data_IF_767419452930
#
_entry.id   IF_767419452930
#
_cell.length_a   1.000
_cell.length_b   1.000
_cell.length_c   1.000
_cell.angle_alpha   90.00
_cell.angle_beta   90.00
_cell.angle_gamma   90.00
#
_symmetry.space_group_name_H-M   'P 1'
#
loop_
_entity.id
_entity.type
_entity.pdbx_description
1 polymer ?
#
# COMPACT_ATOMS: atom_id res chain seq x y z
N UNK A 1 6.56 14.51 -2.07
CA UNK A 1 7.47 13.72 -2.02
C UNK A 1 8.21 13.87 -2.65
N UNK A 2 7.88 12.91 -3.98
CA UNK A 2 9.12 12.76 -4.89
C UNK A 2 10.26 13.71 -5.72
N UNK A 3 9.32 15.31 -5.78
CA UNK A 3 9.95 16.27 -5.89
C UNK A 3 11.13 16.35 -4.91
N UNK A 4 10.66 16.34 -3.77
CA UNK A 4 11.63 16.77 -2.52
C UNK A 4 12.76 15.78 -2.26
N UNK A 5 12.27 14.41 -3.05
CA UNK A 5 13.68 13.24 -3.32
C UNK A 5 14.41 13.56 -4.70
N UNK A 6 13.68 14.21 -5.86
CA UNK A 6 14.35 14.39 -7.00
C UNK A 6 14.39 12.94 -7.54
N UNK A 7 13.49 12.35 -7.29
CA UNK A 7 12.82 10.76 -8.00
C UNK A 7 11.52 11.52 -9.11
N UNK A 8 11.73 10.63 -10.16
CA UNK A 8 10.80 10.91 -11.33
C UNK A 8 9.68 10.21 -11.17
N UNK A 9 8.06 10.95 -11.14
CA UNK A 9 7.67 10.37 -10.80
C UNK A 9 6.49 10.47 -12.06
N UNK A 10 5.65 9.82 -12.20
CA UNK A 10 4.31 9.78 -13.42
C UNK A 10 2.60 9.48 -12.89
N UNK A 11 1.82 9.95 -13.65
CA UNK A 11 0.73 10.39 -12.90
C UNK A 11 -0.29 9.23 -14.50
N UNK A 12 -0.58 8.04 -13.99
CA UNK A 12 -1.88 7.45 -14.96
C UNK A 12 -2.46 6.90 -14.16
N UNK A 13 -3.74 7.83 -14.94
CA UNK A 13 -5.26 7.20 -14.33
C UNK A 13 -5.96 6.14 -14.44
N UNK A 14 -6.63 5.34 -13.68
CA UNK A 14 -7.13 3.88 -13.85
C UNK A 14 -8.21 3.94 -14.33
N UNK A 15 -9.09 5.24 -14.28
CA UNK A 15 -10.33 4.98 -14.49
C UNK A 15 -11.01 4.44 -15.47
N UNK A 16 -10.58 4.79 -17.07
CA UNK A 16 -10.89 4.45 -18.07
C UNK A 16 -10.69 2.95 -17.66
N UNK A 17 -9.56 1.92 -17.11
CA UNK A 17 -9.41 0.75 -16.98
C UNK A 17 -10.52 0.14 -16.30
N UNK A 18 -11.04 0.92 -14.63
CA UNK A 18 -11.69 0.28 -14.02
C UNK A 18 -13.01 0.15 -14.28
N UNK A 19 -13.62 1.37 -15.69
CA UNK A 19 -14.98 1.41 -15.84
C UNK A 19 -14.89 0.48 -17.28
N UNK A 20 -14.16 0.15 -17.86
CA UNK A 20 -14.15 -1.25 -18.84
C UNK A 20 -14.56 -2.19 -18.49
N UNK A 21 -13.88 -2.64 -16.81
CA UNK A 21 -14.11 -4.24 -16.42
C UNK A 21 -15.69 -4.01 -15.34
N UNK A 22 -15.94 -2.47 -15.04
CA UNK A 22 -17.48 -2.84 -14.69
C UNK A 22 -18.30 -3.08 -15.86
N UNK A 23 -18.23 -2.34 -17.09
CA UNK A 23 -18.72 -2.51 -18.47
C UNK A 23 -18.76 -3.79 -18.41
N UNK A 24 -18.09 -4.74 -18.60
CA UNK A 24 -17.90 -5.82 -18.95
C UNK A 24 -18.68 -6.68 -18.22
N UNK A 25 -18.50 -6.31 -16.86
CA UNK A 25 -19.04 -7.37 -15.95
C UNK A 25 -20.55 -7.21 -15.46
N UNK A 26 -21.06 -5.86 -15.29
CA UNK A 26 -22.53 -5.15 -15.38
C UNK A 26 -23.66 -6.81 -15.61
N UNK A 27 -23.54 -7.09 -17.18
CA UNK A 27 -24.44 -8.30 -17.17
C UNK A 27 -24.22 -9.22 -15.94
N UNK A 28 -23.27 -9.68 -15.53
CA UNK A 28 -22.85 -10.70 -14.54
C UNK A 28 -23.38 -10.64 -13.46
N UNK A 29 -23.00 -9.02 -12.66
CA UNK A 29 -23.50 -8.38 -11.63
C UNK A 29 -24.73 -8.08 -12.05
N UNK A 30 -25.83 -7.96 -12.52
CA UNK A 30 -26.97 -7.50 -12.43
C UNK A 30 -27.54 -8.13 -10.91
N UNK A 31 -28.26 -7.61 -10.32
CA UNK A 31 -28.73 -7.03 -8.86
C UNK A 31 -27.77 -7.71 -7.75
N UNK A 32 -26.59 -8.13 -7.86
CA UNK A 32 -25.44 -8.05 -6.74
C UNK A 32 -25.26 -6.54 -6.57
N UNK A 33 -25.36 -6.74 -5.10
CA UNK A 33 -24.94 -5.45 -4.35
C UNK A 33 -23.22 -5.22 -4.47
N UNK A 34 -22.99 -3.51 -4.15
CA UNK A 34 -21.70 -3.21 -4.26
C UNK A 34 -20.59 -3.76 -3.10
N UNK A 35 -19.30 -4.24 -3.20
CA UNK A 35 -18.47 -4.67 -2.35
C UNK A 35 -17.13 -4.91 -2.38
N UNK A 36 -16.65 -5.14 -1.60
CA UNK A 36 -14.95 -5.24 -2.21
C UNK A 36 -14.48 -5.99 -3.35
N UNK A 37 -15.20 -5.44 -4.07
CA UNK A 37 -15.06 -6.56 -5.33
C UNK A 37 -14.65 -5.48 -6.39
N UNK A 38 -15.45 -4.36 -6.06
CA UNK A 38 -15.06 -3.02 -7.04
C UNK A 38 -13.77 -2.39 -6.62
N UNK A 39 -13.28 -2.51 -5.24
CA UNK A 39 -12.35 -1.82 -4.66
C UNK A 39 -10.99 -2.74 -5.31
N UNK A 40 -10.77 -4.06 -4.89
CA UNK A 40 -10.29 -5.09 -5.50
C UNK A 40 -9.72 -4.96 -7.06
N UNK A 41 -10.68 -4.35 -8.08
CA UNK A 41 -10.68 -4.22 -9.51
C UNK A 41 -9.93 -3.25 -9.50
N UNK A 42 -9.87 -1.58 -8.72
CA UNK A 42 -8.82 -0.47 -8.60
C UNK A 42 -7.58 -0.99 -8.54
N UNK A 43 -7.49 -1.89 -7.56
CA UNK A 43 -6.06 -2.04 -7.08
C UNK A 43 -5.61 -2.96 -7.89
N UNK A 44 -6.00 -4.12 -8.65
CA UNK A 44 -5.82 -4.89 -10.29
C UNK A 44 -5.31 -3.91 -11.21
N UNK A 45 -6.35 -3.14 -11.77
CA UNK A 45 -6.03 -2.17 -12.16
C UNK A 45 -4.13 -1.46 -12.21
N UNK A 46 -4.04 -0.92 -11.13
CA UNK A 46 -2.87 -0.40 -10.72
C UNK A 46 -1.51 -1.61 -10.75
N UNK A 47 -1.69 -2.63 -10.03
CA UNK A 47 -0.56 -4.16 -10.17
C UNK A 47 -0.32 -4.12 -11.95
N UNK A 48 -1.81 -4.34 -12.92
CA UNK A 48 -1.11 -4.45 -14.25
C UNK A 48 -0.63 -3.39 -14.45
N UNK A 49 -0.80 -2.00 -14.35
CA UNK A 49 -0.25 -1.34 -15.14
C UNK A 49 1.42 -1.16 -14.35
N UNK A 50 2.06 -1.40 -13.19
CA UNK A 50 2.77 -1.18 -12.44
C UNK A 50 3.94 -2.36 -13.14
N UNK A 51 2.86 -3.32 -13.21
CA UNK A 51 3.79 -5.07 -13.79
C UNK A 51 3.79 -4.93 -15.28
N UNK A 52 3.34 -4.22 -16.24
CA UNK A 52 3.64 -3.56 -17.52
C UNK A 52 4.86 -3.22 -17.61
N UNK A 53 4.75 -2.03 -16.78
CA UNK A 53 5.86 -0.80 -16.66
C UNK A 53 7.17 -1.37 -16.48
N UNK A 54 6.95 -2.84 -15.38
CA UNK A 54 8.63 -3.88 -15.13
C UNK A 54 8.81 -4.20 -16.22
N UNK A 55 7.57 -5.30 -16.90
CA UNK A 55 7.99 -6.09 -17.89
C UNK A 55 8.95 -4.59 -19.26
N UNK A 56 8.43 -3.73 -19.13
CA UNK A 56 8.95 -3.21 -20.39
C UNK A 56 9.83 -2.55 -20.73
N UNK A 57 10.49 -1.92 -18.95
CA UNK A 57 11.27 -1.23 -18.63
C UNK A 57 12.92 -2.00 -17.53
N UNK A 58 12.39 -3.12 -17.63
CA UNK A 58 13.17 -4.13 -16.82
C UNK A 58 13.77 -3.70 -15.20
N UNK A 59 12.44 -2.86 -14.70
CA UNK A 59 12.16 -2.46 -13.60
C UNK A 59 11.72 -3.58 -12.55
N UNK A 60 12.41 -3.51 -11.18
CA UNK A 60 11.83 -4.36 -9.96
C UNK A 60 10.69 -3.29 -9.53
N UNK A 61 9.30 -4.06 -9.22
CA UNK A 61 8.17 -3.38 -8.88
C UNK A 61 8.55 -3.19 -7.22
N UNK A 62 8.48 -2.78 -6.36
CA UNK A 62 8.60 -2.91 -4.74
C UNK A 62 6.77 -2.84 -4.15
N UNK A 63 6.60 -3.33 -3.53
CA UNK A 63 5.04 -3.48 -2.88
C UNK A 63 5.78 -2.83 -1.27
N UNK A 64 4.71 -2.53 -1.17
CA UNK A 64 4.83 -1.18 0.04
C UNK A 64 3.81 -1.59 1.37
N UNK A 65 3.68 -3.17 1.40
CA UNK A 65 2.77 -3.83 2.35
C UNK A 65 3.48 -4.02 3.22
N UNK A 66 3.21 -3.84 4.53
CA UNK A 66 3.78 -4.22 5.88
C UNK A 66 3.07 -5.18 6.74
N UNK A 67 4.17 -5.77 7.54
CA UNK A 67 3.68 -6.70 8.49
C UNK A 67 2.07 -7.39 9.22
N UNK A 68 1.81 -6.01 9.48
CA UNK A 68 0.76 -5.65 10.08
C UNK A 68 -0.53 -6.05 9.04
N UNK A 69 -0.29 -5.12 7.72
CA UNK A 69 -1.44 -5.59 6.71
C UNK A 69 -1.16 -7.00 5.92
N UNK A 70 0.13 -7.36 6.06
CA UNK A 70 -0.16 -8.99 5.20
C UNK A 70 -0.66 -9.72 6.65
N UNK A 71 -0.28 -9.68 7.90
CA UNK A 71 -0.58 -10.92 9.00
C UNK A 71 -2.20 -10.69 8.85
N UNK A 72 -3.19 -9.36 8.37
CA UNK A 72 -4.36 -9.69 9.19
C UNK A 72 -4.90 -9.91 7.37
N UNK A 73 -4.00 -10.29 6.16
CA UNK A 73 -4.53 -10.16 5.15
C UNK A 73 -5.42 -8.89 4.34
N UNK A 74 -4.68 -8.10 4.95
CA UNK A 74 -5.25 -6.62 4.49
C UNK A 74 -4.41 -6.11 3.20
N UNK A 75 -4.84 -6.50 1.96
CA UNK A 75 -4.13 -6.22 0.80
C UNK A 75 -4.95 -6.96 -0.30
N UNK A 76 -4.87 -6.52 -1.46
CA UNK A 76 -5.35 -7.45 -2.72
C UNK A 76 -4.24 -8.18 -3.77
N UNK A 77 -4.92 -9.68 -3.89
CA UNK A 77 -4.23 -10.36 -4.00
C UNK A 77 -4.17 -9.77 -5.54
N UNK A 78 -2.67 -9.63 -6.14
CA UNK A 78 -2.66 -9.43 -7.51
C UNK A 78 -2.77 -7.88 -7.81
N UNK A 79 -2.90 -7.02 -7.00
CA UNK A 79 -3.38 -5.61 -6.86
C UNK A 79 -2.06 -5.04 -6.47
N UNK A 80 -1.82 -4.51 -4.85
CA UNK A 80 -1.20 -3.69 -4.25
C UNK A 80 -0.18 -4.34 -3.40
N UNK A 81 -0.24 -6.08 -3.47
CA UNK A 81 1.07 -6.96 -3.23
C UNK A 81 1.44 -7.29 -4.42
N UNK A 82 1.41 -7.12 -5.27
CA UNK A 82 1.98 -7.04 -6.85
C UNK A 82 3.24 -6.62 -6.93
N UNK A 83 4.53 -7.52 -6.54
CA UNK A 83 5.83 -7.11 -7.09
C UNK A 83 7.18 -7.99 -6.96
N UNK A 84 8.06 -7.72 -6.86
CA UNK A 84 9.67 -8.20 -7.53
C UNK A 84 9.43 -8.22 -6.15
N UNK A 85 9.80 -7.64 -4.94
CA UNK A 85 10.46 -7.36 -3.77
C UNK A 85 9.76 -6.66 -2.36
N UNK A 86 9.34 -7.01 -1.60
CA UNK A 86 8.54 -6.15 -0.32
C UNK A 86 9.29 -5.65 1.20
N UNK A 87 9.85 -4.69 0.69
CA UNK A 87 10.71 -3.83 1.52
C UNK A 87 10.22 -4.21 2.75
N UNK A 88 8.81 -3.63 3.07
CA UNK A 88 8.33 -3.71 4.57
C UNK A 88 7.36 -4.61 5.32
N UNK A 89 7.60 -5.58 4.26
CA UNK A 89 6.74 -6.94 4.35
C UNK A 89 7.06 -7.62 6.18
N UNK A 90 7.91 -7.36 6.95
CA UNK A 90 8.36 -7.91 7.68
C UNK A 90 8.93 -6.60 8.95
N UNK A 91 8.14 -5.41 8.89
CA UNK A 91 7.92 -3.92 9.63
C UNK A 91 6.68 -4.23 10.07
N UNK A 92 6.34 -4.06 11.63
CA UNK A 92 5.37 -3.91 11.74
C UNK A 92 4.81 -2.03 11.44
N UNK A 93 3.43 -1.96 11.35
CA UNK A 93 2.95 -0.33 10.85
C UNK A 93 3.34 0.10 11.76
N UNK A 94 3.30 0.14 13.33
CA UNK A 94 3.84 1.43 13.93
C UNK A 94 5.56 1.22 13.80
N UNK A 95 6.31 0.51 13.62
CA UNK A 95 7.57 0.54 13.03
C UNK A 95 7.75 1.50 12.15
N UNK A 96 6.80 1.27 11.07
CA UNK A 96 7.09 2.20 9.62
C UNK A 96 6.96 3.51 10.10
N UNK A 97 5.87 3.48 11.29
CA UNK A 97 5.76 5.36 11.28
C UNK A 97 6.91 5.74 12.38
N UNK A 98 7.85 4.89 12.94
CA UNK A 98 8.86 5.51 13.85
C UNK A 98 9.81 5.55 13.01
N UNK A 99 10.28 4.68 11.87
CA UNK A 99 10.88 4.56 11.01
C UNK A 99 10.77 6.33 10.19
N UNK A 100 9.83 6.29 9.86
CA UNK A 100 9.51 7.73 8.94
C UNK A 100 10.09 8.76 9.87
N UNK A 101 9.95 8.87 11.20
CA UNK A 101 10.30 10.21 12.81
C UNK A 101 11.38 9.96 12.26
N UNK A 102 12.34 8.60 12.46
CA UNK A 102 13.49 8.75 12.72
C UNK A 102 14.41 8.87 11.49
N UNK A 103 13.66 8.63 10.10
CA UNK A 103 14.08 9.53 8.99
C UNK A 103 14.24 10.73 8.70
N UNK A 104 13.29 11.61 9.38
CA UNK A 104 13.29 12.83 9.91
C UNK A 104 13.53 13.54 10.48
N UNK A 105 14.50 12.81 11.29
CA UNK A 105 15.44 13.62 12.34
C UNK A 105 16.83 13.32 12.11
N UNK A 106 17.41 12.48 11.09
CA UNK A 106 18.18 12.13 10.52
C UNK A 106 18.65 11.90 9.62
N UNK A 107 19.71 12.03 8.68
CA UNK A 107 20.38 11.86 7.31
C UNK A 107 21.67 10.56 7.37
N UNK A 108 21.00 9.49 7.54
CA UNK A 108 21.86 8.69 7.76
C UNK A 108 22.47 8.05 6.19
N UNK A 109 22.44 8.82 5.39
CA UNK A 109 22.85 8.69 4.01
C UNK A 109 23.87 9.79 3.44
N UNK A 110 23.70 10.08 4.33
CA UNK A 110 24.21 11.89 3.99
C UNK A 110 23.30 12.42 2.74
N UNK A 111 22.64 12.55 2.13
CA UNK A 111 22.26 12.99 1.13
C UNK A 111 21.73 14.57 1.22
N UNK A 112 21.95 15.22 2.56
CA UNK A 112 21.64 16.62 2.75
C UNK A 112 19.79 17.02 2.93
N UNK A 113 19.06 15.56 2.77
CA UNK A 113 17.84 15.92 2.84
C UNK A 113 17.39 15.84 4.06
N UNK A 114 16.59 17.40 4.37
CA UNK A 114 16.01 17.52 5.45
C UNK A 114 14.44 16.98 5.50
N UNK A 115 13.77 16.16 6.51
CA UNK A 115 12.74 16.26 6.78
C UNK A 115 11.68 15.36 5.63
N UNK A 116 12.70 14.79 4.78
CA UNK A 116 11.72 14.14 3.28
C UNK A 116 10.63 13.90 3.41
N UNK A 117 10.31 13.21 4.31
CA UNK A 117 9.02 12.60 4.29
C UNK A 117 7.71 13.32 4.96
N UNK A 118 6.70 14.08 4.12
CA UNK A 118 6.35 15.60 4.72
C UNK A 118 5.38 15.08 5.80
N UNK A 119 4.97 15.67 6.78
CA UNK A 119 4.44 15.30 8.56
C UNK A 119 3.20 15.21 8.08
N UNK A 120 2.12 15.42 6.86
CA UNK A 120 1.29 14.49 6.58
C UNK A 120 1.19 13.27 6.42
N UNK A 121 2.13 12.50 6.02
CA UNK A 121 1.93 11.23 5.27
C UNK A 121 2.53 10.74 6.81
N UNK A 122 2.87 11.04 7.74
CA UNK A 122 2.83 10.26 9.24
C UNK A 122 2.10 10.55 9.92
N UNK A 123 1.33 11.69 10.21
CA UNK A 123 -0.11 12.18 10.56
C UNK A 123 -1.43 11.57 10.22
N UNK A 124 -1.59 11.16 9.12
CA UNK A 124 -3.02 11.12 8.44
C UNK A 124 -3.17 9.65 8.46
N UNK A 125 -4.54 9.57 9.45
CA UNK A 125 -4.66 8.05 9.79
C UNK A 125 -4.70 7.15 7.88
N UNK A 126 -4.24 5.84 8.43
CA UNK A 126 -3.81 5.26 7.24
C UNK A 126 -5.50 4.69 6.27
N UNK A 127 -5.03 4.45 4.88
CA UNK A 127 -6.75 3.90 4.53
C UNK A 127 -5.64 3.81 3.02
N UNK A 128 -6.46 2.63 2.55
CA UNK A 128 -6.32 1.70 1.14
C UNK A 128 -6.55 2.76 0.18
N UNK A 129 -7.63 3.71 0.32
CA UNK A 129 -8.02 4.89 -1.00
C UNK A 129 -8.72 4.23 -1.50
N UNK A 130 -9.31 3.11 -1.67
CA UNK A 130 -10.40 2.89 -2.52
C UNK A 130 -12.04 3.26 -2.76
N UNK A 131 -12.12 3.97 -1.56
CA UNK A 131 -13.35 4.94 -1.81
C UNK A 131 -13.20 6.02 -1.06
N UNK A 132 -13.96 7.22 -0.92
CA UNK A 132 -14.27 8.31 -0.23
C UNK A 132 -13.99 8.03 1.30
N UNK A 133 -13.55 8.82 1.87
CA UNK A 133 -13.00 8.91 3.32
C UNK A 133 -12.95 7.50 4.18
N UNK A 134 -12.54 6.30 3.34
CA UNK A 134 -11.64 5.31 3.77
C UNK A 134 -10.72 5.28 4.88
N UNK A 135 -11.08 4.76 5.80
CA UNK A 135 -9.71 4.34 6.72
C UNK A 135 -9.44 2.95 7.20
N UNK A 136 -8.43 2.34 7.44
CA UNK A 136 -8.12 1.03 7.85
C UNK A 136 -8.83 0.79 9.15
N UNK A 137 -8.97 1.74 9.92
CA UNK A 137 -9.79 1.44 11.18
C UNK A 137 -11.58 1.14 11.25
N UNK A 138 -11.83 0.94 9.79
CA UNK A 138 -12.78 0.79 9.47
C UNK A 138 -13.32 -0.68 10.01
N UNK A 139 -11.83 -1.36 9.15
CA UNK A 139 -12.08 -2.88 9.08
C UNK A 139 -11.14 -3.10 10.64
N UNK A 140 -10.05 -2.90 10.65
CA UNK A 140 -8.91 -2.89 11.67
C UNK A 140 -9.01 -2.38 12.86
N UNK A 141 -8.72 -3.04 13.97
CA UNK A 141 -8.42 -2.06 15.00
C UNK A 141 -7.41 -0.92 14.86
N UNK A 142 -6.56 0.30 15.94
CA UNK A 142 -5.76 1.01 15.39
C UNK A 142 -4.79 0.03 15.61
N UNK A 143 -3.54 0.62 14.90
CA UNK A 143 -2.21 0.05 14.79
C UNK A 143 -1.58 0.02 15.75
N UNK A 144 -1.49 0.36 17.25
CA UNK A 144 -0.86 0.48 18.04
C UNK A 144 -1.56 -0.81 19.00
N UNK A 145 -2.82 -0.99 18.55
CA UNK A 145 -3.73 -2.29 19.56
C UNK A 145 -3.29 -3.65 18.44
N UNK A 146 -3.18 -3.14 17.55
CA UNK A 146 -3.28 -4.76 16.19
C UNK A 146 -1.64 -5.23 16.25
N UNK A 147 -0.72 -4.26 16.24
CA UNK A 147 0.62 -4.98 16.52
C UNK A 147 0.90 -5.01 18.04
N UNK A 148 0.68 -4.93 18.81
CA UNK A 148 0.66 -5.15 20.18
C UNK A 148 -0.34 -7.04 20.37
N UNK A 149 -1.06 -7.03 19.80
CA UNK A 149 -1.91 -8.51 19.97
C UNK A 149 -0.87 -8.82 19.04
N UNK A 150 -0.68 -8.90 17.56
CA UNK A 150 0.38 -9.78 16.99
C UNK A 150 1.22 -10.43 17.48
N UNK A 151 1.79 -9.13 17.66
CA UNK A 151 3.40 -10.05 18.52
C UNK A 151 3.24 -10.60 19.46
N UNK A 152 2.39 -10.37 20.28
CA UNK A 152 2.05 -11.60 21.56
C UNK A 152 1.27 -12.68 21.02
N UNK A 153 0.45 -12.60 19.99
CA UNK A 153 0.59 -13.98 19.35
C UNK A 153 1.60 -14.84 19.33
N UNK A 154 2.66 -14.47 18.95
CA UNK A 154 3.85 -15.04 18.55
C UNK A 154 4.24 -14.92 17.31
N UNK A 155 3.81 -13.54 16.51
CA UNK A 155 4.00 -13.15 15.14
C UNK A 155 5.21 -12.25 15.03
N UNK A 156 5.82 -12.34 15.79
CA UNK A 156 7.14 -11.82 16.36
C UNK A 156 8.14 -12.26 15.72
N UNK A 157 8.17 -13.71 15.13
CA UNK A 157 9.32 -14.14 14.03
C UNK A 157 9.34 -13.76 12.17
N UNK A 158 9.76 -13.28 11.65
CA UNK A 158 10.02 -13.08 10.28
C UNK A 158 9.46 -13.68 9.40
N UNK A 159 8.70 -12.93 8.58
CA UNK A 159 8.01 -13.90 7.61
C UNK A 159 8.83 -14.22 6.70
N UNK A 160 9.00 -15.43 6.60
CA UNK A 160 9.53 -16.51 5.38
C UNK A 160 8.84 -16.33 4.23
N UNK A 161 9.68 -15.85 2.89
CA UNK A 161 9.70 -15.86 1.97
C UNK A 161 9.15 -17.06 1.27
#
# INVERSE_FOLDING_TARGET
MADGLGVRHDVIEITPQVQAFETALAPLFAGAQMDTTEENLQARCRGTLLMALSNKFGHVVLTTSNKSEVAMGYGTLYGDMAGGFAVLCDVWKTEVFALARWRNAHDPLHTGLVAPIPERIITRPPSAELRPDQKDEDSLPPYEVLDALLRHQGMAEPISA
#
